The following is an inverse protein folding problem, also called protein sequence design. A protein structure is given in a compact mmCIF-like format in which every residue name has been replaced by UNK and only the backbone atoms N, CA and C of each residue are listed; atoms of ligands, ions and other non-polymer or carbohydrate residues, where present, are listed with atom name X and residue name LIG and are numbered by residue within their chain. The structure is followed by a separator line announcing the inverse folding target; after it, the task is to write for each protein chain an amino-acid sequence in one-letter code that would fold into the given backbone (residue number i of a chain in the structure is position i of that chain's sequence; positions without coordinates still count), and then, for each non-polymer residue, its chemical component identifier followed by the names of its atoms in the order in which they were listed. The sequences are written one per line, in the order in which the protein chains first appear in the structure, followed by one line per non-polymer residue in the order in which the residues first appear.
data_IF_688375259165
#
_entry.id   IF_688375259165
#
_cell.length_a   1.000
_cell.length_b   1.000
_cell.length_c   1.000
_cell.angle_alpha   90.00
_cell.angle_beta   90.00
_cell.angle_gamma   90.00
#
_symmetry.space_group_name_H-M   'P 1'
#
loop_
_entity.id
_entity.type
_entity.pdbx_description
1 polymer ?
#
# COMPACT_ATOMS: atom_id res chain seq x y z
N UNK A 1 5.71 -13.03 -40.73
CA UNK A 1 4.90 -12.17 -40.76
C UNK A 1 4.41 -12.11 -39.69
N UNK A 2 4.07 -12.52 -38.73
CA UNK A 2 3.22 -12.74 -37.54
C UNK A 2 4.15 -12.89 -37.16
N UNK A 3 4.88 -13.39 -36.85
CA UNK A 3 5.57 -13.71 -35.07
C UNK A 3 6.06 -12.24 -34.52
N UNK A 4 5.95 -11.63 -35.51
CA UNK A 4 6.14 -10.80 -34.35
C UNK A 4 5.01 -10.29 -33.79
N UNK A 5 3.83 -10.06 -33.54
CA UNK A 5 2.67 -10.13 -32.77
C UNK A 5 2.94 -10.86 -31.24
N UNK A 6 3.43 -12.15 -31.97
CA UNK A 6 3.26 -12.98 -30.50
C UNK A 6 4.07 -11.97 -29.23
N UNK A 7 5.15 -11.86 -29.43
CA UNK A 7 5.53 -11.35 -28.70
C UNK A 7 5.15 -10.28 -27.62
N UNK A 8 4.96 -9.43 -28.23
CA UNK A 8 4.19 -8.49 -28.06
C UNK A 8 3.08 -8.58 -26.75
N UNK A 9 2.51 -9.48 -26.98
CA UNK A 9 1.45 -10.02 -26.10
C UNK A 9 1.86 -10.07 -25.10
N UNK A 10 2.15 -10.46 -24.92
CA UNK A 10 3.62 -11.00 -23.64
C UNK A 10 3.77 -10.44 -22.94
N UNK A 11 4.61 -9.35 -23.19
CA UNK A 11 4.90 -8.66 -22.04
C UNK A 11 3.64 -7.47 -21.81
N UNK A 12 2.65 -7.43 -22.23
CA UNK A 12 1.79 -6.84 -21.37
C UNK A 12 0.93 -7.78 -20.22
N UNK A 13 0.93 -9.13 -20.96
CA UNK A 13 0.28 -9.69 -19.53
C UNK A 13 0.92 -9.74 -17.98
N UNK A 14 2.23 -9.43 -18.13
CA UNK A 14 2.83 -9.54 -17.07
C UNK A 14 2.92 -8.19 -16.13
N UNK A 15 3.33 -6.77 -17.41
CA UNK A 15 2.84 -5.80 -16.47
C UNK A 15 1.79 -5.53 -16.00
N UNK A 16 0.78 -6.19 -16.25
CA UNK A 16 -0.79 -5.46 -15.55
C UNK A 16 -0.60 -6.19 -14.67
N UNK A 17 -0.02 -7.47 -14.41
CA UNK A 17 -0.16 -8.30 -12.97
C UNK A 17 0.31 -7.85 -11.31
N UNK A 18 0.64 -6.44 -12.05
CA UNK A 18 1.25 -5.93 -10.33
C UNK A 18 1.05 -4.75 -10.43
N UNK A 19 -0.44 -3.75 -10.56
CA UNK A 19 -0.23 -2.29 -10.80
C UNK A 19 -0.74 -1.63 -9.42
N UNK A 20 -0.39 -2.49 -8.44
CA UNK A 20 -0.95 -1.76 -7.12
C UNK A 20 0.08 -1.04 -6.61
N UNK A 21 -0.50 0.63 -6.48
CA UNK A 21 0.31 1.44 -5.64
C UNK A 21 -0.38 2.10 -4.93
N UNK A 22 0.50 2.57 -3.76
CA UNK A 22 0.35 3.14 -2.57
C UNK A 22 0.70 4.43 -2.28
N UNK A 23 0.16 5.25 -1.82
CA UNK A 23 0.61 6.90 -2.13
C UNK A 23 0.41 6.90 -0.20
N UNK A 24 1.68 7.30 0.18
CA UNK A 24 1.27 7.28 1.88
C UNK A 24 1.53 8.99 2.27
N UNK A 25 0.53 9.25 3.39
CA UNK A 25 0.92 11.22 3.79
C UNK A 25 1.52 10.75 5.39
N UNK A 26 2.25 11.35 5.76
CA UNK A 26 2.32 11.18 6.97
C UNK A 26 1.70 12.52 7.97
N UNK A 27 1.05 12.32 9.17
CA UNK A 27 0.37 13.34 9.42
C UNK A 27 0.60 12.81 10.87
N UNK A 28 0.70 14.57 11.58
CA UNK A 28 0.49 13.87 13.40
C UNK A 28 0.23 12.73 13.88
N UNK A 29 -1.28 12.81 13.79
CA UNK A 29 -1.93 11.30 14.29
C UNK A 29 -1.97 9.87 13.43
N UNK A 30 -1.21 10.23 12.28
CA UNK A 30 -1.12 8.63 11.68
C UNK A 30 -0.13 8.77 9.83
N UNK A 31 -0.85 7.51 9.96
CA UNK A 31 -0.64 7.55 7.82
C UNK A 31 -1.50 7.82 7.43
N UNK A 32 -1.94 8.04 6.13
CA UNK A 32 -3.56 8.42 5.29
C UNK A 32 -2.61 7.32 4.12
N UNK A 33 -3.21 6.46 3.52
CA UNK A 33 -2.69 5.59 2.64
C UNK A 33 -4.41 5.94 1.48
N UNK A 34 -3.69 5.87 -0.18
CA UNK A 34 -4.30 5.50 -0.58
C UNK A 34 -3.64 4.55 -1.93
N UNK A 35 -4.83 3.44 -2.23
CA UNK A 35 -4.11 2.41 -3.09
C UNK A 35 -5.04 2.63 -4.13
N UNK A 36 -3.99 2.58 -5.58
CA UNK A 36 -5.04 2.22 -6.70
C UNK A 36 -4.36 1.24 -7.72
N UNK A 37 -5.26 1.09 -8.33
CA UNK A 37 -4.85 -0.55 -9.41
C UNK A 37 -5.17 0.49 -10.52
N UNK A 38 -3.64 0.49 -11.81
CA UNK A 38 -3.81 0.95 -12.85
C UNK A 38 -4.94 2.48 -12.96
N UNK A 39 -4.59 2.95 -12.11
CA UNK A 39 -5.41 4.36 -12.03
C UNK A 39 -6.63 4.59 -11.45
N UNK A 40 -6.89 3.52 -10.66
CA UNK A 40 -8.60 3.29 -10.35
C UNK A 40 -8.26 3.01 -8.47
N UNK A 41 -9.26 3.60 -8.11
CA UNK A 41 -8.87 3.33 -6.89
C UNK A 41 -9.04 1.80 -6.05
N UNK A 42 -8.11 1.09 -5.28
CA UNK A 42 -8.28 -0.26 -4.76
C UNK A 42 -8.84 -0.05 -3.61
N UNK A 43 -10.45 -0.63 -3.69
CA UNK A 43 -11.15 -0.88 -2.60
C UNK A 43 -11.33 -2.50 -2.17
N UNK A 44 -10.90 -2.62 -1.11
CA UNK A 44 -11.28 -4.11 -0.25
C UNK A 44 -9.65 -4.65 -0.19
N UNK A 45 -8.58 -4.08 0.12
CA UNK A 45 -7.49 -4.09 0.40
C UNK A 45 -7.15 -4.07 1.75
N UNK A 46 -6.41 -5.38 2.24
CA UNK A 46 -5.93 -4.99 3.57
C UNK A 46 -4.65 -4.45 3.77
N UNK A 47 -4.46 -3.72 4.54
CA UNK A 47 -3.30 -3.06 4.88
C UNK A 47 -3.05 -3.16 6.18
N UNK A 48 -1.74 -3.46 6.46
CA UNK A 48 -0.88 -3.35 7.62
C UNK A 48 0.36 -3.22 7.92
N UNK A 49 0.73 -2.35 8.90
CA UNK A 49 1.92 -2.20 9.57
C UNK A 49 3.40 -3.29 9.78
N UNK A 50 4.27 -3.64 9.00
CA UNK A 50 4.93 -4.72 9.56
C UNK A 50 5.64 -4.38 10.51
N UNK A 51 6.43 -3.31 10.83
CA UNK A 51 7.48 -3.11 11.51
C UNK A 51 7.10 -2.09 12.84
N UNK A 52 6.16 -2.03 13.08
CA UNK A 52 5.68 -1.29 14.34
C UNK A 52 5.02 -2.28 15.54
N UNK A 53 5.45 -2.69 16.56
CA UNK A 53 4.95 -3.64 17.12
C UNK A 53 3.32 -3.14 17.87
N UNK A 54 3.46 -2.12 18.34
CA UNK A 54 1.80 -1.87 18.59
C UNK A 54 0.64 -1.74 17.74
N UNK A 55 1.08 -1.98 16.08
CA UNK A 55 0.24 -2.54 14.94
C UNK A 55 0.18 -4.05 14.72
N UNK A 56 1.35 -5.10 15.23
CA UNK A 56 1.43 -6.12 14.22
C UNK A 56 0.28 -6.66 14.17
N UNK A 57 -1.12 -6.60 15.29
CA UNK A 57 -2.11 -7.42 15.37
C UNK A 57 -3.73 -6.59 14.71
N UNK A 58 -3.12 -4.91 14.00
CA UNK A 58 -4.01 -4.22 13.72
C UNK A 58 -3.54 -4.79 12.29
N UNK A 59 -5.39 -4.83 11.48
CA UNK A 59 -5.08 -4.41 10.42
C UNK A 59 -6.00 -3.19 9.55
N UNK A 60 -6.29 -2.77 8.27
CA UNK A 60 -7.14 -2.19 8.09
C UNK A 60 -7.47 -2.35 6.42
N UNK A 61 -8.96 -1.63 6.24
CA UNK A 61 -9.53 -2.46 4.75
C UNK A 61 -9.62 -1.29 3.97
N UNK A 62 -9.16 -1.23 2.86
CA UNK A 62 -9.16 0.19 2.22
C UNK A 62 -10.93 0.45 1.41
N UNK A 63 -11.04 1.76 1.42
CA UNK A 63 -12.82 2.07 1.25
C UNK A 63 -12.97 1.73 -0.41
N UNK A 64 -13.97 2.23 -0.42
CA UNK A 64 -14.45 2.32 -2.23
C UNK A 64 -13.40 3.55 -2.93
N UNK A 65 -12.81 4.53 -1.96
CA UNK A 65 -12.08 5.46 -3.20
C UNK A 65 -10.89 4.86 -2.69
N UNK A 66 -10.52 3.48 -2.26
CA UNK A 66 -9.08 3.12 -1.95
C UNK A 66 -8.33 3.51 -0.84
N UNK A 67 -9.26 4.16 0.37
CA UNK A 67 -8.32 5.24 1.01
C UNK A 67 -8.31 4.46 2.26
N UNK A 68 -7.63 4.40 3.51
CA UNK A 68 -7.84 4.43 4.75
C UNK A 68 -6.71 4.54 5.26
N UNK A 69 -6.86 5.02 6.77
CA UNK A 69 -6.12 5.55 7.32
C UNK A 69 -5.67 4.95 8.65
N UNK A 70 -4.56 4.77 9.14
CA UNK A 70 -3.94 4.07 10.36
C UNK A 70 -3.54 5.55 11.17
N UNK A 71 -4.33 5.10 12.63
CA UNK A 71 -3.45 5.49 13.43
C UNK A 71 -2.14 5.22 14.23
N UNK A 72 -1.71 6.50 13.77
CA UNK A 72 -0.26 6.13 14.75
C UNK A 72 0.25 7.29 15.66
N UNK A 73 0.48 6.94 16.93
CA UNK A 73 1.21 7.94 17.61
C UNK A 73 2.42 7.45 18.33
N UNK A 74 3.62 7.92 17.97
CA UNK A 74 4.88 7.05 18.75
C UNK A 74 5.75 8.45 18.99
N UNK A 75 6.37 8.10 19.94
CA UNK A 75 7.19 8.57 20.99
C UNK A 75 8.14 9.24 20.00
N UNK A 76 9.18 8.73 18.93
CA UNK A 76 10.07 9.04 18.40
C UNK A 76 9.69 8.78 17.04
N UNK A 77 10.42 9.55 15.96
CA UNK A 77 10.36 9.41 14.78
C UNK A 77 10.61 7.88 13.95
N UNK A 78 10.39 7.25 13.12
CA UNK A 78 11.00 6.31 12.91
C UNK A 78 10.73 5.97 10.92
N UNK A 79 10.89 5.38 10.72
CA UNK A 79 10.42 4.85 9.53
C UNK A 79 9.44 3.79 9.44
N UNK A 80 8.34 3.51 9.11
CA UNK A 80 7.24 2.77 9.06
C UNK A 80 6.78 2.16 7.57
N UNK A 81 6.78 0.90 7.56
CA UNK A 81 6.74 -0.39 6.46
C UNK A 81 5.27 -0.25 6.46
N UNK A 82 4.22 0.42 5.51
CA UNK A 82 3.72 -0.16 5.40
C UNK A 82 2.67 -1.18 4.17
N UNK A 83 2.20 -2.47 4.20
CA UNK A 83 1.83 -3.25 3.05
C UNK A 83 0.26 -3.63 2.78
N UNK A 84 0.06 -3.51 2.05
CA UNK A 84 -1.17 -4.21 1.42
C UNK A 84 -1.19 -5.84 0.69
N UNK A 85 -2.07 -6.33 0.79
CA UNK A 85 -2.70 -7.63 0.36
C UNK A 85 -3.59 -7.91 0.05
N UNK A 86 -4.02 -8.59 -1.09
CA UNK A 86 -5.28 -9.12 -0.91
C UNK A 86 -5.31 -10.01 -1.19
N UNK A 87 -6.46 -11.30 -0.86
CA UNK A 87 -6.78 -12.23 -0.20
C UNK A 87 -5.32 -12.92 0.23
N UNK A 88 -4.95 -12.39 0.81
CA UNK A 88 -3.43 -13.35 1.85
C UNK A 88 -2.27 -12.91 1.29
N UNK A 89 -2.20 -12.65 -0.41
CA UNK A 89 -1.20 -12.09 -0.95
C UNK A 89 -0.52 -10.93 -1.04
N UNK A 90 0.57 -10.86 -0.22
CA UNK A 90 1.56 -9.08 -0.75
C UNK A 90 1.13 -8.51 -1.95
N UNK A 91 0.57 -7.39 -2.48
CA UNK A 91 0.43 -6.79 -3.39
C UNK A 91 1.81 -5.50 -3.76
N UNK A 92 1.83 -5.24 -2.52
CA UNK A 92 2.35 -3.38 -2.72
C UNK A 92 2.99 -3.47 -1.13
N UNK A 93 4.17 -2.61 -1.08
CA UNK A 93 5.15 -1.75 0.13
C UNK A 93 5.16 -1.19 0.35
N UNK A 94 5.35 -0.13 0.78
CA UNK A 94 6.17 0.84 0.62
C UNK A 94 6.46 1.29 2.23
N UNK A 95 7.67 1.97 2.20
CA UNK A 95 8.05 3.06 3.62
C UNK A 95 7.93 4.76 3.51
N UNK A 96 7.73 4.69 4.92
CA UNK A 96 7.55 6.02 5.62
C UNK A 96 8.16 6.82 6.34
N UNK A 97 8.54 7.83 6.90
CA UNK A 97 8.56 8.49 7.53
C UNK A 97 7.68 9.14 8.45
N UNK A 98 7.35 8.50 9.71
CA UNK A 98 6.43 9.02 10.31
C UNK A 98 7.12 9.59 11.67
N UNK A 99 6.37 10.91 11.68
CA UNK A 99 7.38 11.84 12.56
C UNK A 99 6.83 11.99 13.99
N UNK A 100 7.56 11.88 14.76
CA UNK A 100 6.74 11.86 16.44
C UNK A 100 6.08 12.67 16.63
N UNK A 101 4.77 12.68 17.18
CA UNK A 101 3.59 13.06 17.48
C UNK A 101 3.92 13.89 18.68
N UNK A 102 5.05 13.40 19.64
CA UNK A 102 5.13 14.66 20.69
C UNK A 102 6.28 15.78 20.68
N UNK A 103 6.03 16.40 21.29
CA UNK A 103 6.66 18.05 20.64
C UNK A 103 6.93 18.61 21.97
#
# INVERSE_FOLDING_TARGET
MLKSIALSTLLIASASASAVELQLRDTQNGIYVKATEQSEPASGLTVNVANVPQLNDASFTTDERGRVFIPLTLNSSRSVKVEASDMGQSVASTTIFHSSSSN
#
